data_IF_607742247345
#
_entry.id   IF_607742247345
#
_cell.length_a   1.000
_cell.length_b   1.000
_cell.length_c   1.000
_cell.angle_alpha   90.00
_cell.angle_beta   90.00
_cell.angle_gamma   90.00
#
_symmetry.space_group_name_H-M   'P 1'
#
loop_
_entity.id
_entity.type
_entity.pdbx_description
1 polymer ?
#
# COMPACT_ATOMS: atom_id res chain seq x y z
N UNK A 1 -31.43 4.01 -3.87
CA UNK A 1 -30.59 4.01 -2.32
C UNK A 1 -29.49 5.01 -3.03
N UNK A 2 -29.22 6.47 -2.37
CA UNK A 2 -28.62 7.72 -2.92
C UNK A 2 -27.26 7.20 -2.34
N UNK A 3 -25.78 7.15 -2.56
CA UNK A 3 -24.74 7.05 -1.94
C UNK A 3 -24.68 8.37 -1.82
N UNK A 4 -24.04 8.62 -0.18
CA UNK A 4 -24.23 9.57 0.50
C UNK A 4 -21.98 9.98 0.25
N UNK A 5 -21.48 9.06 -0.04
CA UNK A 5 -20.08 8.83 -0.49
C UNK A 5 -19.33 9.54 -1.99
N UNK A 6 -19.21 9.69 -2.23
CA UNK A 6 -18.35 9.32 -3.99
C UNK A 6 -18.14 8.27 -4.13
N UNK A 7 -17.91 7.45 -3.44
CA UNK A 7 -17.19 5.51 -3.18
C UNK A 7 -17.75 5.11 -2.33
N UNK A 8 -17.87 3.34 -2.67
CA UNK A 8 -18.13 2.90 -1.72
C UNK A 8 -17.36 1.74 -2.01
N UNK A 9 -16.48 0.93 -0.81
CA UNK A 9 -15.51 -0.32 -1.11
C UNK A 9 -16.68 -1.35 -1.09
N UNK A 10 -16.63 -2.17 -1.89
CA UNK A 10 -16.90 -3.49 -2.14
C UNK A 10 -16.64 -4.81 -1.43
N UNK A 11 -15.48 -4.51 -1.59
CA UNK A 11 -14.49 -5.86 -1.03
C UNK A 11 -13.03 -5.27 -0.96
N UNK A 12 -12.48 -5.93 -0.15
CA UNK A 12 -10.58 -5.79 0.12
C UNK A 12 -10.00 -6.91 0.43
N UNK A 13 -9.16 -7.34 0.04
CA UNK A 13 -8.14 -8.56 -0.30
C UNK A 13 -6.76 -8.18 0.05
N UNK A 14 -6.05 -9.49 0.50
CA UNK A 14 -4.65 -9.71 0.22
C UNK A 14 -4.42 -10.68 -1.02
N UNK A 15 -4.02 -9.54 -1.78
CA UNK A 15 -3.80 -10.70 -3.38
C UNK A 15 -2.48 -11.30 -2.96
N UNK A 16 -1.41 -10.88 -2.85
CA UNK A 16 0.05 -11.51 -2.45
C UNK A 16 0.92 -10.56 -1.28
N UNK A 17 1.15 -11.94 -1.04
CA UNK A 17 2.18 -11.43 0.85
C UNK A 17 3.27 -12.04 0.77
N UNK A 18 4.86 -11.62 0.48
CA UNK A 18 5.85 -11.93 0.67
C UNK A 18 6.75 -11.76 1.34
N UNK A 19 7.84 -12.50 2.08
CA UNK A 19 8.60 -12.25 3.14
C UNK A 19 9.97 -13.75 2.55
N UNK A 20 11.15 -12.51 2.29
CA UNK A 20 12.44 -13.92 1.93
C UNK A 20 13.70 -12.84 2.61
N UNK A 21 14.23 -14.02 3.35
CA UNK A 21 15.31 -13.78 3.79
C UNK A 21 15.95 -14.96 3.98
N UNK A 22 17.00 -15.14 2.81
CA UNK A 22 17.74 -15.97 2.23
C UNK A 22 18.43 -17.08 3.11
N UNK A 23 19.12 -16.68 4.41
CA UNK A 23 19.95 -17.27 5.07
C UNK A 23 20.00 -16.27 6.59
N UNK A 24 20.82 -16.73 7.34
CA UNK A 24 21.00 -15.92 8.73
C UNK A 24 22.01 -14.98 8.61
N UNK A 25 22.84 -14.93 7.71
CA UNK A 25 24.07 -14.07 7.54
C UNK A 25 23.16 -12.79 7.20
N UNK A 26 22.50 -13.01 6.03
CA UNK A 26 21.65 -12.03 5.69
C UNK A 26 20.73 -11.18 6.53
N UNK A 27 20.24 -12.07 7.58
CA UNK A 27 19.28 -11.83 8.52
C UNK A 27 19.99 -10.70 9.61
N UNK A 28 21.25 -11.27 10.16
CA UNK A 28 21.43 -10.86 11.33
C UNK A 28 22.45 -9.27 10.69
N UNK A 29 22.66 -9.31 9.35
CA UNK A 29 22.87 -7.86 8.51
C UNK A 29 21.91 -7.26 8.51
N UNK A 30 20.57 -7.31 7.95
CA UNK A 30 19.74 -6.56 7.74
C UNK A 30 18.75 -6.28 9.07
N UNK A 31 19.69 -6.67 9.91
CA UNK A 31 18.95 -6.43 11.83
C UNK A 31 19.76 -5.41 11.95
N UNK A 32 20.61 -5.12 11.91
CA UNK A 32 21.97 -4.07 11.69
C UNK A 32 21.89 -2.78 10.75
N UNK A 33 21.03 -3.19 10.13
CA UNK A 33 20.77 -1.84 8.97
C UNK A 33 19.47 -2.11 8.86
N UNK A 34 18.35 -2.19 9.55
CA UNK A 34 16.93 -1.94 9.35
C UNK A 34 16.64 -0.42 9.13
N UNK A 35 17.33 0.65 10.04
CA UNK A 35 17.15 1.98 9.64
C UNK A 35 17.09 2.43 8.56
N UNK A 36 17.83 1.67 7.57
CA UNK A 36 18.09 2.22 6.12
C UNK A 36 16.56 1.58 5.02
N UNK A 37 16.40 0.74 5.92
CA UNK A 37 14.63 0.37 4.99
C UNK A 37 13.70 1.43 4.76
N UNK A 38 13.19 1.46 4.11
CA UNK A 38 12.02 2.43 3.71
C UNK A 38 11.02 1.91 3.14
N UNK A 39 9.77 2.45 3.43
CA UNK A 39 8.40 1.83 2.91
C UNK A 39 8.17 2.58 1.86
N UNK A 40 7.91 2.08 0.52
CA UNK A 40 7.61 2.33 -0.50
C UNK A 40 6.02 1.51 -1.20
N UNK A 41 5.12 2.76 -1.45
CA UNK A 41 3.92 2.66 -2.32
C UNK A 41 3.74 2.90 -3.30
N UNK A 42 2.89 2.22 -3.90
CA UNK A 42 2.26 1.79 -5.91
C UNK A 42 0.93 1.77 -5.69
N UNK A 43 0.37 2.30 -5.97
CA UNK A 43 -0.86 2.62 -6.14
C UNK A 43 -1.58 2.40 -7.46
N UNK A 44 -2.40 1.52 -8.42
CA UNK A 44 -2.59 1.53 -9.71
C UNK A 44 -3.59 0.97 -9.80
N UNK A 45 -5.08 1.03 -10.81
CA UNK A 45 -5.86 1.12 -10.82
C UNK A 45 -6.38 0.42 -12.02
N UNK A 46 -7.41 -0.30 -12.65
CA UNK A 46 -8.05 -1.15 -13.56
C UNK A 46 -9.48 -1.00 -13.45
N UNK A 47 -10.32 -0.59 -14.53
CA UNK A 47 -11.62 -0.81 -14.72
C UNK A 47 -12.21 -2.12 -14.40
N UNK A 48 -13.30 -2.69 -14.26
CA UNK A 48 -13.86 -3.74 -14.27
C UNK A 48 -14.97 -3.54 -14.79
N UNK A 49 -16.23 -4.85 -15.09
CA UNK A 49 -17.60 -4.36 -15.30
C UNK A 49 -18.40 -4.10 -14.58
N UNK A 50 -19.48 -3.16 -15.07
CA UNK A 50 -20.83 -2.80 -14.51
C UNK A 50 -19.90 -1.71 -13.36
N UNK A 51 -19.27 -0.80 -13.76
CA UNK A 51 -18.75 0.53 -13.34
C UNK A 51 -17.48 0.46 -11.92
N UNK A 52 -17.21 -0.61 -11.90
CA UNK A 52 -16.57 -0.90 -10.27
C UNK A 52 -15.03 -1.04 -10.95
N UNK A 53 -14.16 -0.20 -9.81
CA UNK A 53 -12.75 -0.10 -10.66
C UNK A 53 -11.85 -1.21 -9.51
N UNK A 54 -10.67 -1.68 -9.82
CA UNK A 54 -9.81 -2.81 -9.04
C UNK A 54 -8.84 -1.86 -8.37
N UNK A 55 -8.90 -1.38 -7.28
CA UNK A 55 -7.60 -0.67 -6.92
C UNK A 55 -6.51 -1.78 -6.50
N UNK A 56 -5.24 -1.80 -7.13
CA UNK A 56 -3.85 -2.25 -6.12
C UNK A 56 -3.30 -1.36 -5.74
N UNK A 57 -2.87 -1.71 -4.43
CA UNK A 57 -2.27 -0.19 -3.14
C UNK A 57 -0.74 -1.83 -2.98
N UNK A 58 0.21 -1.40 -3.02
CA UNK A 58 1.62 -2.07 -3.11
C UNK A 58 2.25 -1.64 -2.12
N UNK A 59 3.02 -2.45 -1.23
CA UNK A 59 3.85 -2.00 -0.12
C UNK A 59 4.84 -2.71 -0.57
N UNK A 60 6.20 -1.95 -0.42
CA UNK A 60 7.37 -2.71 -0.58
C UNK A 60 8.24 -1.86 0.82
N UNK A 61 9.31 -3.02 1.83
CA UNK A 61 10.01 -2.45 2.70
C UNK A 61 11.57 -2.33 2.13
N UNK A 62 12.31 -1.66 1.90
CA UNK A 62 13.31 -2.18 1.35
C UNK A 62 14.46 -1.60 1.85
N UNK A 63 15.80 -1.49 1.43
CA UNK A 63 17.14 -0.63 1.22
C UNK A 63 17.25 -0.42 0.28
N UNK A 64 17.08 0.57 -0.55
CA UNK A 64 17.46 0.94 -2.50
C UNK A 64 19.50 0.77 -2.05
N UNK A 65 19.66 1.83 -1.18
CA UNK A 65 20.92 1.61 -1.43
C UNK A 65 22.23 1.01 -1.29
N UNK A 66 21.80 -0.50 -0.67
CA UNK A 66 22.93 -1.13 -0.59
C UNK A 66 22.55 -2.75 -1.52
N UNK A 67 24.35 -2.69 -2.08
CA UNK A 67 23.80 -3.83 -3.52
C UNK A 67 23.95 -5.50 -2.05
N UNK A 68 24.43 -5.73 -1.20
CA UNK A 68 24.68 -6.64 -0.36
C UNK A 68 22.93 -7.30 -0.27
N UNK A 69 23.24 -8.37 0.67
CA UNK A 69 22.40 -9.19 0.51
C UNK A 69 21.02 -8.38 1.52
N UNK A 70 20.19 -9.16 1.02
CA UNK A 70 18.75 -8.60 1.50
C UNK A 70 17.78 -8.92 2.03
N UNK A 71 17.28 -8.80 2.73
CA UNK A 71 15.44 -9.21 2.78
C UNK A 71 14.52 -8.31 2.28
N UNK A 72 13.71 -9.34 1.77
CA UNK A 72 12.54 -8.71 0.74
C UNK A 72 10.84 -8.62 1.81
N UNK A 73 10.19 -7.53 1.43
CA UNK A 73 8.82 -7.83 1.88
C UNK A 73 7.97 -6.78 0.98
N UNK A 74 6.98 -7.48 0.56
CA UNK A 74 5.83 -6.63 -0.17
C UNK A 74 4.62 -7.69 0.12
N UNK A 75 3.98 -6.00 0.50
CA UNK A 75 2.19 -6.94 -0.41
C UNK A 75 1.47 -5.83 -0.52
N UNK A 76 0.88 -6.68 -2.14
CA UNK A 76 -0.14 -6.29 -2.70
C UNK A 76 -1.54 -6.61 -2.01
N UNK A 77 -2.15 -5.34 -2.11
CA UNK A 77 -3.66 -5.06 -1.76
C UNK A 77 -4.84 -4.85 -2.65
N UNK A 78 -5.72 -5.47 -2.45
CA UNK A 78 -6.58 -4.68 -3.57
C UNK A 78 -7.70 -4.56 -2.91
N UNK A 79 -8.53 -3.33 -3.78
CA UNK A 79 -9.48 -2.88 -3.49
C UNK A 79 -10.76 -2.60 -4.54
N UNK A 80 -11.71 -3.21 -4.48
CA UNK A 80 -12.84 -3.28 -5.40
C UNK A 80 -13.90 -2.31 -4.89
N UNK A 81 -13.99 -1.05 -5.92
CA UNK A 81 -14.42 0.18 -5.57
C UNK A 81 -15.81 0.29 -6.64
N UNK A 82 -16.96 1.03 -6.25
CA UNK A 82 -17.54 1.28 -6.96
C UNK A 82 -18.14 2.89 -6.93
N UNK A 83 -17.70 3.43 -7.55
CA UNK A 83 -17.83 5.31 -7.97
C UNK A 83 -18.90 6.06 -8.55
N UNK A 84 -19.47 7.07 -7.40
CA UNK A 84 -20.90 7.24 -7.65
C UNK A 84 -20.96 8.08 -9.19
N UNK A 85 -21.95 7.51 -9.75
CA UNK A 85 -22.33 8.20 -11.24
C UNK A 85 -22.38 9.34 -11.77
N UNK A 86 -22.40 10.48 -10.18
CA UNK A 86 -21.71 11.89 -11.05
C UNK A 86 -20.51 12.34 -10.76
N UNK A 87 -19.53 11.79 -10.55
CA UNK A 87 -18.44 11.91 -10.98
C UNK A 87 -17.85 11.36 -11.98
N UNK A 88 -17.91 12.28 -13.23
CA UNK A 88 -17.35 11.96 -14.82
C UNK A 88 -15.83 12.36 -15.08
N UNK A 89 -15.23 13.41 -13.93
CA UNK A 89 -14.29 14.32 -14.33
C UNK A 89 -12.84 13.31 -14.02
N UNK A 90 -11.77 13.51 -14.68
CA UNK A 90 -10.79 11.85 -15.10
C UNK A 90 -9.98 12.39 -13.77
N UNK A 91 -9.85 14.12 -12.80
CA UNK A 91 -9.29 14.17 -11.99
C UNK A 91 -10.01 13.99 -10.31
N UNK A 92 -11.20 14.20 -10.67
CA UNK A 92 -12.02 14.16 -9.76
C UNK A 92 -11.90 11.95 -8.92
N UNK A 93 -11.98 11.42 -10.40
CA UNK A 93 -11.70 10.27 -9.87
C UNK A 93 -10.49 9.68 -9.17
N UNK A 94 -9.26 10.34 -9.98
CA UNK A 94 -7.79 9.95 -9.37
C UNK A 94 -8.01 10.50 -8.30
N UNK A 95 -8.52 11.51 -7.50
CA UNK A 95 -8.33 12.18 -5.90
C UNK A 95 -9.21 10.52 -5.14
N UNK A 96 -10.04 10.44 -5.81
CA UNK A 96 -10.72 9.30 -5.02
C UNK A 96 -10.05 8.01 -5.10
N UNK A 97 -9.71 7.03 -5.91
CA UNK A 97 -8.86 6.68 -5.74
C UNK A 97 -7.26 6.39 -5.18
N UNK A 98 -6.82 7.39 -5.52
CA UNK A 98 -5.40 7.88 -4.35
C UNK A 98 -5.50 8.54 -3.28
N UNK A 99 -6.55 9.25 -3.07
CA UNK A 99 -6.52 9.48 -1.55
C UNK A 99 -7.38 9.09 -1.04
N UNK A 100 -8.85 9.39 -1.43
CA UNK A 100 -9.55 8.80 0.04
C UNK A 100 -10.08 7.20 -0.05
N UNK A 101 -9.74 6.35 -1.20
CA UNK A 101 -9.80 5.22 -0.90
C UNK A 101 -8.91 4.51 0.13
N UNK A 102 -7.55 5.51 -0.42
CA UNK A 102 -6.37 4.91 0.58
C UNK A 102 -6.59 5.41 1.85
N UNK A 103 -7.03 6.44 1.96
CA UNK A 103 -7.36 6.64 3.40
C UNK A 103 -8.26 6.04 4.53
N UNK A 104 -9.00 4.85 3.69
CA UNK A 104 -10.09 3.95 4.28
C UNK A 104 -9.71 2.81 4.23
N UNK A 105 -8.61 2.24 3.48
CA UNK A 105 -7.97 0.91 3.42
C UNK A 105 -6.98 0.99 4.11
N UNK A 106 -5.84 2.31 4.14
CA UNK A 106 -4.41 2.10 4.51
C UNK A 106 -4.72 1.55 6.58
N UNK A 107 -5.50 1.67 7.32
CA UNK A 107 -5.05 1.74 8.52
C UNK A 107 -5.14 -0.21 8.13
N UNK A 108 -5.93 -0.84 7.72
CA UNK A 108 -6.06 -2.63 8.12
C UNK A 108 -4.56 -2.90 7.19
N UNK A 109 -4.55 -2.28 5.84
CA UNK A 109 -3.44 -2.90 5.00
C UNK A 109 -2.26 -2.65 5.94
N UNK A 110 -1.89 -1.48 6.53
CA UNK A 110 -0.93 -0.78 7.42
C UNK A 110 -0.92 -1.99 8.45
N UNK A 111 -1.59 -2.77 9.59
CA UNK A 111 -1.71 -3.22 10.56
C UNK A 111 -0.56 -4.62 10.01
N UNK A 112 -1.88 -5.30 8.48
CA UNK A 112 -1.37 -6.70 7.97
C UNK A 112 0.30 -6.60 7.74
N UNK A 113 0.51 -6.03 6.89
CA UNK A 113 2.05 -5.10 6.49
C UNK A 113 2.91 -5.53 7.67
N UNK A 114 2.73 -4.99 8.75
CA UNK A 114 3.23 -4.61 9.59
C UNK A 114 3.54 -6.06 10.57
N UNK A 115 2.26 -7.00 10.89
CA UNK A 115 2.24 -8.11 11.19
C UNK A 115 3.57 -9.01 10.29
N UNK A 116 3.26 -8.88 9.06
CA UNK A 116 4.68 -9.46 8.11
C UNK A 116 5.72 -9.23 8.52
N UNK A 117 6.55 -7.90 9.09
CA UNK A 117 7.19 -7.47 9.17
C UNK A 117 8.04 -8.29 10.26
N UNK A 118 6.95 -7.97 11.69
CA UNK A 118 6.95 -8.50 12.90
C UNK A 118 7.37 -10.07 12.99
N UNK A 119 6.48 -10.54 12.04
CA UNK A 119 6.80 -12.02 12.32
C UNK A 119 7.92 -12.47 11.01
N UNK A 120 8.14 -12.02 10.18
CA UNK A 120 9.44 -11.97 9.72
C UNK A 120 11.11 -11.59 10.32
N UNK A 121 11.11 -11.76 11.86
CA UNK A 121 12.06 -11.42 12.94
C UNK A 121 12.21 -9.84 13.22
N UNK A 122 11.20 -9.24 12.56
CA UNK A 122 11.69 -7.75 13.27
C UNK A 122 10.77 -7.35 14.01
N UNK A 123 10.42 -7.51 15.37
CA UNK A 123 9.33 -6.97 15.81
C UNK A 123 9.71 -5.76 16.59
N UNK A 124 10.90 -4.86 16.20
CA UNK A 124 10.99 -3.86 16.93
C UNK A 124 10.30 -2.67 15.57
N UNK A 125 10.59 -3.03 14.10
CA UNK A 125 9.82 -2.15 13.33
C UNK A 125 8.45 -1.30 13.84
N UNK A 126 8.33 -0.10 13.55
CA UNK A 126 7.26 0.73 13.82
C UNK A 126 7.56 1.68 12.25
N UNK A 127 6.17 1.83 11.85
CA UNK A 127 5.71 3.00 11.04
C UNK A 127 5.19 3.61 11.31
N UNK A 128 6.02 5.02 12.00
CA UNK A 128 5.18 5.78 12.25
C UNK A 128 4.88 6.71 11.93
N UNK A 129 5.40 7.36 10.76
CA UNK A 129 5.03 8.44 10.03
C UNK A 129 3.96 7.93 8.82
N UNK A 130 2.94 8.85 9.61
CA UNK A 130 1.25 8.67 9.06
C UNK A 130 1.28 9.25 7.20
N UNK A 131 1.07 8.20 6.58
CA UNK A 131 1.06 8.92 4.95
C UNK A 131 -0.44 9.46 4.47
N UNK A 132 0.59 10.71 3.89
CA UNK A 132 -0.54 11.82 3.59
C UNK A 132 -0.50 11.70 2.41
N UNK A 133 -2.30 10.82 2.00
CA UNK A 133 -1.83 10.02 0.60
C UNK A 133 -2.34 11.63 -0.38
N UNK A 134 -2.88 12.98 0.15
CA UNK A 134 -3.37 13.81 -0.47
C UNK A 134 -1.95 14.82 -0.85
N UNK A 135 -0.86 14.77 -0.06
CA UNK A 135 0.62 15.90 -0.06
C UNK A 135 1.03 14.02 -1.49
N UNK A 136 1.04 13.12 -1.25
CA UNK A 136 1.79 11.83 -1.95
C UNK A 136 0.67 12.05 -3.73
N UNK A 137 -0.39 12.36 -3.92
CA UNK A 137 -0.93 13.07 -4.70
C UNK A 137 -0.27 14.48 -5.51
N UNK A 138 -0.64 15.09 -4.42
CA UNK A 138 0.32 16.55 -5.35
C UNK A 138 1.56 16.22 -5.63
N UNK A 139 2.13 15.67 -5.25
CA UNK A 139 4.12 15.85 -5.40
C UNK A 139 3.47 15.03 -6.82
N UNK A 140 2.88 14.23 -7.12
CA UNK A 140 2.46 13.25 -8.98
C UNK A 140 2.10 14.07 -9.99
N UNK A 141 1.39 15.35 -9.25
CA UNK A 141 0.70 15.98 -9.78
C UNK A 141 1.73 16.97 -10.95
N UNK A 142 2.74 17.14 -9.97
CA UNK A 142 3.75 18.60 -10.50
C UNK A 142 4.43 18.50 -11.72
#
# INVERSE_FOLDING_TARGET
MKMTENFKILAEFVKDISSETPDIQTYIFVKKNIAKYQLNIAINSKPLKNKMIEVNTTLKFEDKETNKKKSYFEIVYVSIVKVNENIKDKKDLEIILLCDVQNKIYPNLEKTFLDLLHNSGFPEIKLEKKIDFTQLYKQKSN
#
